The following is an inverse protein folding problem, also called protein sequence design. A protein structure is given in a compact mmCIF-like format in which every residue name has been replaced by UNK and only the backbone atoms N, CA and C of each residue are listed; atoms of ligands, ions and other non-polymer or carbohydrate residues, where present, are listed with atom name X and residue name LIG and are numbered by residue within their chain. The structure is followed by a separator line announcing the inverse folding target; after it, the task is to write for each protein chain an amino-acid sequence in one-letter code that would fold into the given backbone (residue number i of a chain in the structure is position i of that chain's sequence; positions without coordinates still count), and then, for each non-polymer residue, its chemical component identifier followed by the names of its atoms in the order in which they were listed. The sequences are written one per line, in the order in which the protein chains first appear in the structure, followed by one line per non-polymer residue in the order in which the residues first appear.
data_IF_813551530880
#
_entry.id   IF_813551530880
#
_cell.length_a   1.000
_cell.length_b   1.000
_cell.length_c   1.000
_cell.angle_alpha   90.00
_cell.angle_beta   90.00
_cell.angle_gamma   90.00
#
_symmetry.space_group_name_H-M   'P 1'
#
loop_
_entity.id
_entity.type
_entity.pdbx_description
1 polymer ?
#
# COMPACT_ATOMS: atom_id res chain seq x y z
N UNK A 1 -54.22 -35.38 -20.89
CA UNK A 1 -53.79 -35.58 -19.23
C UNK A 1 -52.35 -35.36 -19.74
N UNK A 2 -52.25 -33.83 -19.11
CA UNK A 2 -50.93 -33.07 -18.86
C UNK A 2 -49.76 -33.25 -19.29
N UNK A 3 -49.22 -32.21 -19.95
CA UNK A 3 -48.30 -31.24 -19.30
C UNK A 3 -48.28 -29.71 -20.23
N UNK A 4 -49.38 -28.37 -19.82
CA UNK A 4 -49.17 -27.45 -19.28
C UNK A 4 -47.87 -26.17 -19.83
N UNK A 5 -48.25 -25.33 -19.95
CA UNK A 5 -47.58 -23.98 -19.91
C UNK A 5 -46.84 -23.36 -19.64
N UNK A 6 -45.59 -22.93 -19.56
CA UNK A 6 -44.90 -21.14 -19.08
C UNK A 6 -43.74 -21.76 -18.75
N UNK A 7 -42.76 -21.36 -19.10
CA UNK A 7 -42.41 -19.40 -18.59
C UNK A 7 -41.27 -19.07 -19.73
N UNK A 8 -41.47 -18.49 -21.20
CA UNK A 8 -40.77 -17.98 -22.22
C UNK A 8 -41.69 -16.35 -21.96
N UNK A 9 -41.60 -15.49 -21.10
CA UNK A 9 -41.85 -14.42 -21.05
C UNK A 9 -41.92 -13.30 -19.97
N UNK A 10 -40.09 -13.23 -18.99
CA UNK A 10 -40.25 -11.98 -18.71
C UNK A 10 -38.75 -11.53 -18.79
N UNK A 11 -38.06 -11.34 -19.72
CA UNK A 11 -37.26 -10.03 -19.88
C UNK A 11 -37.41 -9.54 -21.10
N UNK A 12 -38.61 -8.73 -20.07
CA UNK A 12 -38.84 -7.34 -21.25
C UNK A 12 -39.79 -6.37 -20.12
N UNK A 13 -39.49 -5.71 -19.01
CA UNK A 13 -40.07 -4.50 -18.68
C UNK A 13 -39.50 -4.41 -17.44
N UNK A 14 -38.37 -3.42 -17.45
CA UNK A 14 -37.96 -2.94 -16.40
C UNK A 14 -36.64 -2.12 -16.73
N UNK A 15 -36.74 -0.92 -17.88
CA UNK A 15 -36.06 0.02 -18.27
C UNK A 15 -37.10 1.11 -17.90
N UNK A 16 -36.71 1.90 -17.34
CA UNK A 16 -37.50 3.73 -17.23
C UNK A 16 -38.18 3.68 -15.55
N UNK A 17 -36.98 3.90 -14.90
CA UNK A 17 -36.82 5.22 -14.14
C UNK A 17 -35.53 5.88 -14.13
N UNK A 18 -35.42 6.92 -14.72
CA UNK A 18 -33.91 7.83 -15.05
C UNK A 18 -33.17 8.02 -13.59
N UNK A 19 -32.45 7.15 -13.76
CA UNK A 19 -30.86 8.05 -13.26
C UNK A 19 -29.69 7.72 -14.26
N UNK A 20 -29.20 8.74 -15.48
CA UNK A 20 -28.28 8.80 -16.41
C UNK A 20 -27.14 8.45 -15.63
N UNK A 21 -26.48 7.58 -16.47
CA UNK A 21 -25.25 7.06 -15.80
C UNK A 21 -24.01 8.51 -16.13
N UNK A 22 -23.86 9.17 -14.77
CA UNK A 22 -22.81 10.23 -14.95
C UNK A 22 -21.24 10.31 -15.40
N UNK A 23 -20.90 8.37 -15.66
CA UNK A 23 -19.75 8.37 -16.33
C UNK A 23 -20.29 7.46 -17.70
N UNK A 24 -19.90 8.11 -18.95
CA UNK A 24 -19.85 7.48 -20.51
C UNK A 24 -18.68 6.31 -20.11
N UNK A 25 -19.68 4.59 -20.47
CA UNK A 25 -19.02 3.77 -20.73
C UNK A 25 -17.92 3.45 -21.57
N UNK A 26 -17.03 4.15 -21.56
CA UNK A 26 -15.94 3.84 -22.16
C UNK A 26 -14.66 2.75 -20.90
N UNK A 27 -13.84 1.75 -22.15
CA UNK A 27 -13.35 1.00 -21.23
C UNK A 27 -12.18 1.83 -20.11
N UNK A 28 -12.11 0.74 -19.42
CA UNK A 28 -11.11 1.08 -17.71
C UNK A 28 -9.79 0.90 -18.56
N UNK A 29 -8.83 2.22 -17.91
CA UNK A 29 -7.53 1.75 -18.38
C UNK A 29 -6.65 2.53 -19.40
N UNK A 30 -7.00 3.99 -20.11
CA UNK A 30 -6.52 4.84 -20.84
C UNK A 30 -5.86 5.95 -20.00
N UNK A 31 -4.89 5.57 -20.50
CA UNK A 31 -3.74 6.35 -19.38
C UNK A 31 -3.93 8.03 -20.59
N UNK A 32 -3.81 9.10 -19.72
CA UNK A 32 -4.34 10.36 -20.35
C UNK A 32 -2.92 10.47 -21.11
N UNK A 33 -3.16 11.02 -22.15
CA UNK A 33 -1.88 11.49 -22.92
C UNK A 33 -0.53 12.84 -22.65
N UNK A 34 -1.73 13.48 -22.11
CA UNK A 34 -1.21 14.84 -21.20
C UNK A 34 -1.72 14.93 -19.99
N UNK A 35 -0.95 14.24 -18.58
CA UNK A 35 -1.58 14.24 -17.70
C UNK A 35 -1.37 15.36 -16.68
N UNK A 36 -0.29 15.96 -17.18
CA UNK A 36 0.33 17.18 -16.16
C UNK A 36 -0.32 18.53 -16.53
N UNK A 37 -1.68 18.46 -17.68
CA UNK A 37 -1.92 19.59 -18.30
C UNK A 37 -3.43 19.27 -18.04
N UNK A 38 -4.15 18.25 -18.06
CA UNK A 38 -5.02 17.58 -17.69
C UNK A 38 -6.75 18.11 -16.70
N UNK A 39 -5.94 18.37 -15.56
CA UNK A 39 -6.22 19.70 -14.84
C UNK A 39 -5.45 20.51 -13.62
N UNK A 40 -6.10 21.67 -13.27
CA UNK A 40 -5.24 22.64 -12.78
C UNK A 40 -5.33 22.69 -11.19
N UNK A 41 -4.60 23.18 -10.04
CA UNK A 41 -5.53 24.04 -9.13
C UNK A 41 -5.53 25.45 -9.52
N UNK A 42 -6.35 26.13 -8.75
CA UNK A 42 -6.77 27.62 -9.00
C UNK A 42 -5.28 28.09 -7.66
N UNK A 43 -4.43 29.20 -8.20
CA UNK A 43 -3.88 29.91 -7.32
C UNK A 43 -4.77 30.47 -5.68
N UNK A 44 -3.71 30.82 -5.01
CA UNK A 44 -4.04 31.38 -3.06
C UNK A 44 -4.42 32.60 -3.60
N UNK A 45 -5.67 33.49 -3.53
CA UNK A 45 -5.85 34.75 -3.55
C UNK A 45 -5.26 35.39 -2.20
N UNK A 46 -5.28 36.60 -1.85
CA UNK A 46 -4.05 37.07 -0.88
C UNK A 46 -4.78 37.20 0.36
N UNK A 47 -4.39 37.15 1.78
CA UNK A 47 -5.29 36.57 3.00
C UNK A 47 -5.89 35.08 2.50
N UNK A 48 -5.63 34.34 1.75
CA UNK A 48 -6.41 32.97 1.69
C UNK A 48 -5.70 31.96 2.40
N UNK A 49 -5.95 31.14 3.47
CA UNK A 49 -5.04 29.77 3.65
C UNK A 49 -5.86 28.99 2.53
N UNK A 50 -5.31 28.62 1.58
CA UNK A 50 -5.79 27.99 0.19
C UNK A 50 -4.77 27.34 -0.34
N UNK A 51 -4.68 25.90 -0.63
CA UNK A 51 -3.81 24.97 -1.09
C UNK A 51 -3.98 23.71 -1.46
N UNK A 52 -4.73 23.32 -2.38
CA UNK A 52 -4.73 21.94 -2.98
C UNK A 52 -3.97 20.81 -3.94
N UNK A 53 -2.70 22.11 -4.04
CA UNK A 53 -1.54 21.26 -4.77
C UNK A 53 -0.82 19.87 -4.32
N UNK A 54 -1.20 19.64 -3.37
CA UNK A 54 -0.63 18.00 -2.97
C UNK A 54 -1.23 17.29 -3.79
N UNK A 55 -2.86 17.38 -3.40
CA UNK A 55 -4.78 16.71 -3.58
C UNK A 55 -4.10 16.63 -5.32
N UNK A 56 -4.03 17.44 -5.81
CA UNK A 56 -3.67 17.64 -7.70
C UNK A 56 -2.83 16.66 -8.25
N UNK A 57 -1.71 16.57 -7.52
CA UNK A 57 -0.41 16.26 -7.77
C UNK A 57 -0.66 14.78 -7.70
N UNK A 58 -0.73 14.26 -6.95
CA UNK A 58 -1.14 12.69 -5.99
C UNK A 58 -2.56 11.90 -6.99
N UNK A 59 -3.47 13.10 -6.95
CA UNK A 59 -4.81 12.48 -8.09
C UNK A 59 -4.37 12.25 -8.99
N UNK A 60 -3.14 12.97 -9.95
CA UNK A 60 -2.98 12.78 -11.23
C UNK A 60 -1.85 11.54 -11.20
N UNK A 61 -0.95 11.97 -10.09
CA UNK A 61 -0.27 10.34 -10.13
C UNK A 61 -1.21 9.31 -10.20
N UNK A 62 -2.32 9.03 -9.29
CA UNK A 62 -2.94 7.91 -9.23
C UNK A 62 -3.51 7.62 -10.99
N UNK A 63 -3.84 8.61 -11.81
CA UNK A 63 -4.84 8.43 -12.86
C UNK A 63 -3.59 7.81 -13.92
N UNK A 64 -2.27 8.66 -13.41
CA UNK A 64 -1.04 7.74 -14.47
C UNK A 64 -1.00 6.15 -14.32
N UNK A 65 -1.19 5.82 -12.31
CA UNK A 65 -0.37 4.78 -12.12
C UNK A 65 -1.78 3.51 -12.51
N UNK A 66 -3.10 4.00 -12.29
CA UNK A 66 -4.07 2.77 -12.05
C UNK A 66 -5.29 3.21 -12.91
N UNK A 67 -4.96 4.06 -14.07
CA UNK A 67 -6.08 4.79 -14.74
C UNK A 67 -6.96 5.96 -14.67
N UNK A 68 -7.22 6.69 -15.57
CA UNK A 68 -7.42 8.29 -15.68
C UNK A 68 -9.50 7.98 -14.56
N UNK A 69 -9.97 7.01 -14.50
CA UNK A 69 -11.54 6.54 -13.69
C UNK A 69 -11.28 6.80 -12.39
N UNK A 70 -12.08 7.15 -11.91
CA UNK A 70 -12.29 6.59 -10.08
C UNK A 70 -12.78 5.18 -10.07
N UNK A 71 -13.15 4.40 -11.03
CA UNK A 71 -13.28 2.97 -10.45
C UNK A 71 -11.99 1.85 -10.89
N UNK A 72 -10.67 2.91 -11.54
CA UNK A 72 -9.73 2.50 -11.42
C UNK A 72 -8.57 2.38 -10.02
N UNK A 73 -8.91 3.84 -9.97
CA UNK A 73 -8.26 4.23 -8.60
C UNK A 73 -9.24 3.82 -7.44
N UNK A 74 -9.67 3.50 -6.96
CA UNK A 74 -10.42 2.50 -6.18
C UNK A 74 -10.32 0.99 -6.51
N UNK A 75 -10.47 0.13 -4.80
CA UNK A 75 -11.04 -1.39 -5.22
C UNK A 75 -12.05 -1.70 -5.43
N UNK A 76 -13.29 -1.25 -5.15
CA UNK A 76 -14.42 -0.99 -5.45
C UNK A 76 -15.16 0.51 -5.62
N UNK A 77 -16.01 0.60 -6.25
CA UNK A 77 -16.72 1.58 -6.54
C UNK A 77 -18.19 1.53 -6.59
N UNK A 78 -19.29 1.59 -5.81
CA UNK A 78 -20.66 1.20 -6.33
C UNK A 78 -21.84 2.39 -5.99
N UNK A 79 -22.53 2.79 -7.31
CA UNK A 79 -23.24 3.61 -6.86
C UNK A 79 -24.61 2.84 -5.36
N UNK A 80 -24.99 3.71 -4.52
CA UNK A 80 -25.80 3.58 -3.37
C UNK A 80 -26.45 4.81 -3.08
N UNK A 81 -27.41 4.48 -2.95
CA UNK A 81 -28.50 5.00 -2.38
C UNK A 81 -28.85 6.74 -3.21
N UNK A 82 -28.25 8.03 -2.39
CA UNK A 82 -27.97 9.38 -2.93
C UNK A 82 -26.39 9.47 -3.52
N UNK A 83 -25.60 8.57 -2.98
CA UNK A 83 -24.34 8.51 -3.37
C UNK A 83 -23.73 7.46 -3.94
N UNK A 84 -22.32 7.02 -3.41
CA UNK A 84 -21.59 5.83 -3.70
C UNK A 84 -20.86 5.56 -2.54
N UNK A 85 -21.25 4.15 -2.49
CA UNK A 85 -20.11 3.29 -1.65
C UNK A 85 -18.54 2.66 -2.54
N UNK A 86 -17.67 3.58 -1.57
CA UNK A 86 -16.32 3.23 -2.22
C UNK A 86 -15.34 2.35 -1.23
N UNK A 87 -14.37 1.55 -1.79
CA UNK A 87 -13.63 1.11 -0.84
C UNK A 87 -12.75 0.95 -2.01
N UNK A 88 -11.55 1.82 -0.50
CA UNK A 88 -10.06 2.31 -0.99
C UNK A 88 -9.10 1.22 -1.46
N UNK A 89 -7.77 2.02 -1.87
CA UNK A 89 -6.94 0.77 -2.24
C UNK A 89 -6.24 0.11 -1.26
N UNK A 90 -6.49 1.01 -0.11
CA UNK A 90 -6.33 0.14 1.38
C UNK A 90 -7.35 -0.19 2.26
N UNK A 91 -8.32 -0.73 1.80
CA UNK A 91 -9.65 -0.92 2.11
C UNK A 91 -10.10 -0.19 3.01
N UNK A 92 -9.85 1.10 3.04
CA UNK A 92 -11.05 1.62 4.03
C UNK A 92 -12.24 1.85 3.10
N UNK A 93 -13.18 2.13 3.76
CA UNK A 93 -14.58 1.79 3.08
C UNK A 93 -15.55 3.19 3.82
N UNK A 94 -15.62 3.98 2.62
CA UNK A 94 -16.67 5.24 3.00
C UNK A 94 -17.90 5.25 2.02
N UNK A 95 -18.71 5.94 2.25
CA UNK A 95 -19.75 6.35 1.90
C UNK A 95 -19.79 7.92 1.43
N UNK A 96 -19.92 8.36 0.13
CA UNK A 96 -19.45 9.63 -0.40
C UNK A 96 -21.84 9.97 -1.22
N UNK A 97 -21.85 10.89 -0.86
CA UNK A 97 -23.34 11.54 -1.04
C UNK A 97 -23.48 12.08 -2.29
N UNK A 98 -24.18 12.75 -3.05
CA UNK A 98 -23.77 13.91 -3.82
C UNK A 98 -23.68 15.04 -3.46
N UNK A 99 -24.39 15.13 -2.10
CA UNK A 99 -24.22 16.39 -1.97
C UNK A 99 -22.14 17.15 -1.49
N UNK A 100 -21.90 15.70 -0.63
CA UNK A 100 -20.57 15.82 -0.28
C UNK A 100 -19.85 15.75 -1.64
N UNK A 101 -20.23 15.04 -3.09
CA UNK A 101 -18.89 15.38 -4.05
C UNK A 101 -19.27 16.79 -5.07
N UNK A 102 -20.84 17.52 -4.57
CA UNK A 102 -21.32 18.68 -5.22
C UNK A 102 -19.93 20.00 -4.50
N UNK A 103 -20.23 19.74 -2.84
CA UNK A 103 -19.49 20.78 -1.88
C UNK A 103 -17.90 20.57 -2.06
N UNK A 104 -17.06 19.65 -2.54
CA UNK A 104 -15.95 19.28 -2.92
C UNK A 104 -15.54 20.06 -4.15
N UNK A 105 -16.54 19.65 -5.26
CA UNK A 105 -16.36 20.33 -6.49
C UNK A 105 -16.45 21.62 -6.55
N UNK A 106 -16.81 22.43 -5.97
CA UNK A 106 -17.46 23.67 -5.58
C UNK A 106 -15.42 24.43 -5.20
N UNK A 107 -15.54 23.66 -4.32
CA UNK A 107 -14.39 24.21 -3.20
C UNK A 107 -12.98 24.10 -3.39
N UNK A 108 -12.87 22.76 -4.35
CA UNK A 108 -11.66 22.51 -5.10
C UNK A 108 -11.14 23.19 -5.73
N UNK A 109 -11.55 24.37 -6.52
CA UNK A 109 -11.20 25.25 -7.84
C UNK A 109 -10.38 24.30 -8.39
N UNK A 110 -10.60 23.24 -9.20
CA UNK A 110 -9.94 22.20 -9.98
C UNK A 110 -10.69 23.00 -11.28
N UNK A 111 -9.74 22.93 -12.33
CA UNK A 111 -10.05 23.46 -13.93
C UNK A 111 -9.54 22.54 -14.49
N UNK A 112 -9.86 22.46 -15.75
CA UNK A 112 -9.40 22.20 -16.76
C UNK A 112 -10.16 22.16 -17.68
N UNK A 113 -9.82 21.83 -19.18
CA UNK A 113 -10.20 22.02 -20.90
C UNK A 113 -11.21 20.66 -20.56
N UNK A 114 -10.45 19.27 -19.83
CA UNK A 114 -11.37 18.29 -19.85
C UNK A 114 -12.66 18.40 -18.78
N UNK A 115 -13.75 18.64 -19.03
CA UNK A 115 -14.93 18.51 -17.87
C UNK A 115 -14.97 16.84 -17.38
N UNK A 116 -14.65 15.75 -17.86
CA UNK A 116 -14.48 14.84 -17.38
C UNK A 116 -13.34 14.68 -16.26
N UNK A 117 -12.12 14.84 -16.71
CA UNK A 117 -11.30 14.62 -15.92
C UNK A 117 -11.09 15.61 -14.36
N UNK A 118 -11.81 16.80 -14.38
CA UNK A 118 -12.08 17.57 -13.75
C UNK A 118 -13.02 17.28 -12.15
N UNK A 119 -14.07 16.28 -12.95
CA UNK A 119 -15.10 15.77 -12.24
C UNK A 119 -14.55 14.23 -11.48
N UNK A 120 -13.51 13.70 -12.29
CA UNK A 120 -13.04 12.20 -11.70
C UNK A 120 -11.74 12.98 -10.56
N UNK A 121 -11.49 14.06 -10.82
CA UNK A 121 -10.35 14.22 -10.11
C UNK A 121 -11.21 15.14 -8.82
N UNK A 122 -12.27 15.74 -9.11
CA UNK A 122 -13.26 16.22 -7.52
C UNK A 122 -13.87 14.90 -6.97
N UNK A 123 -13.87 13.68 -7.86
CA UNK A 123 -14.36 12.75 -6.66
C UNK A 123 -13.16 12.05 -5.91
N UNK A 124 -12.54 11.76 -6.77
CA UNK A 124 -10.52 11.47 -5.70
C UNK A 124 -10.82 12.37 -4.29
N UNK A 125 -11.15 14.05 -4.63
CA UNK A 125 -10.58 14.47 -3.91
C UNK A 125 -11.54 15.03 -2.70
N UNK A 126 -13.33 14.84 -2.46
CA UNK A 126 -13.93 13.88 -1.75
C UNK A 126 -13.70 12.93 -1.00
N UNK A 127 -13.24 11.83 -1.77
CA UNK A 127 -12.90 10.67 -0.92
C UNK A 127 -11.73 11.04 0.15
N UNK A 128 -11.20 11.53 -0.50
CA UNK A 128 -10.05 12.16 0.49
C UNK A 128 -10.85 12.95 1.88
N UNK A 129 -11.32 13.71 1.48
CA UNK A 129 -12.00 14.76 2.67
C UNK A 129 -13.15 14.01 3.45
N UNK A 130 -13.62 12.88 2.80
CA UNK A 130 -14.76 12.12 3.32
C UNK A 130 -14.13 11.39 4.37
N UNK A 131 -12.97 10.40 3.72
CA UNK A 131 -11.97 10.06 4.95
C UNK A 131 -11.49 11.02 6.01
N UNK A 132 -10.87 11.66 5.77
CA UNK A 132 -10.35 12.70 6.88
C UNK A 132 -11.08 13.02 7.75
N UNK A 133 -12.53 13.11 7.29
CA UNK A 133 -14.06 13.63 7.82
C UNK A 133 -13.86 12.26 9.33
N UNK A 134 -14.01 11.37 8.78
CA UNK A 134 -14.15 10.08 9.44
C UNK A 134 -12.74 9.75 10.62
N UNK A 135 -11.99 10.01 10.31
CA UNK A 135 -10.67 9.72 11.10
C UNK A 135 -9.62 10.37 11.81
N UNK A 136 -10.30 12.14 11.16
CA UNK A 136 -9.40 13.09 11.80
C UNK A 136 -10.58 13.45 12.76
N UNK A 137 -12.06 13.24 13.48
CA UNK A 137 -13.19 13.75 14.58
C UNK A 137 -13.54 14.74 14.24
N UNK A 138 -13.63 15.18 12.56
CA UNK A 138 -14.54 16.35 12.07
C UNK A 138 -16.10 16.01 12.44
N UNK A 139 -16.96 17.15 12.92
CA UNK A 139 -18.17 16.93 13.34
C UNK A 139 -19.28 16.30 11.77
N UNK A 140 -18.44 17.29 10.73
CA UNK A 140 -19.01 17.63 9.37
C UNK A 140 -18.22 17.48 8.69
N UNK A 141 -18.55 17.02 7.26
CA UNK A 141 -17.76 16.91 5.82
C UNK A 141 -16.99 18.25 5.56
N UNK A 142 -17.75 19.51 5.85
CA UNK A 142 -17.65 20.40 5.99
C UNK A 142 -16.41 21.17 6.32
N UNK A 143 -16.59 21.20 7.94
CA UNK A 143 -15.12 21.10 8.61
C UNK A 143 -14.09 20.47 8.01
N UNK A 144 -14.24 19.41 8.06
CA UNK A 144 -13.14 18.29 6.60
C UNK A 144 -12.31 18.84 5.73
N UNK A 145 -13.58 19.68 5.05
CA UNK A 145 -13.16 20.43 3.78
C UNK A 145 -12.61 21.36 3.63
N UNK A 146 -13.03 22.39 4.87
CA UNK A 146 -12.39 23.58 5.21
C UNK A 146 -11.54 23.06 5.60
N UNK A 147 -10.62 22.19 6.60
CA UNK A 147 -9.06 22.16 7.41
C UNK A 147 -8.33 21.13 5.62
N UNK A 148 -9.33 20.46 5.12
CA UNK A 148 -8.06 19.63 3.59
C UNK A 148 -7.71 21.27 2.87
N UNK A 149 -8.80 22.09 2.35
CA UNK A 149 -8.11 23.08 1.94
C UNK A 149 -6.95 23.90 2.00
N UNK A 150 -6.52 24.08 3.19
CA UNK A 150 -5.65 24.54 4.26
C UNK A 150 -4.16 24.04 3.22
N UNK A 151 -4.13 23.06 3.03
CA UNK A 151 -3.18 21.99 2.39
C UNK A 151 -2.66 21.10 3.13
N UNK A 152 -2.27 19.94 2.50
CA UNK A 152 -1.57 18.37 3.09
C UNK A 152 -0.18 18.70 2.24
N UNK A 153 0.64 17.78 3.71
CA UNK A 153 2.02 17.07 3.14
C UNK A 153 1.93 16.01 2.01
N UNK A 154 2.51 15.67 1.33
CA UNK A 154 2.39 14.56 0.17
C UNK A 154 2.45 13.08 1.13
N UNK A 155 3.10 13.47 1.97
CA UNK A 155 2.63 11.75 2.46
C UNK A 155 1.06 12.04 3.58
N UNK A 156 0.70 12.53 4.03
CA UNK A 156 -0.31 12.95 4.31
C UNK A 156 -1.63 12.22 3.26
N UNK A 157 -1.08 13.58 2.10
CA UNK A 157 -2.03 12.88 1.03
C UNK A 157 -1.88 11.95 0.66
N UNK A 158 -0.88 11.06 0.16
CA UNK A 158 -0.93 9.78 -0.04
C UNK A 158 -1.60 8.73 0.55
N UNK A 159 -1.41 9.21 2.29
CA UNK A 159 -2.47 8.44 3.27
C UNK A 159 -3.39 8.17 2.84
N UNK A 160 -4.17 9.91 3.05
CA UNK A 160 -5.43 10.21 3.16
C UNK A 160 -6.27 9.58 1.08
N UNK A 161 -5.64 9.59 0.37
CA UNK A 161 -6.09 8.83 -0.60
C UNK A 161 -6.10 7.27 -0.83
N UNK A 162 -5.62 6.76 0.45
CA UNK A 162 -5.11 5.18 0.64
C UNK A 162 -4.44 4.45 -0.62
N UNK A 163 -3.46 5.32 -0.54
CA UNK A 163 -2.36 4.29 -1.51
C UNK A 163 -1.24 4.87 -1.27
N UNK A 164 -0.55 5.05 0.26
CA UNK A 164 0.74 5.50 0.76
C UNK A 164 1.46 3.91 0.74
N UNK A 165 0.70 2.80 0.88
CA UNK A 165 1.09 1.43 1.04
C UNK A 165 1.21 0.85 -0.31
N UNK A 166 1.28 1.64 -1.43
CA UNK A 166 1.29 1.42 -2.59
C UNK A 166 2.58 2.42 -3.26
N UNK A 167 3.06 3.50 -2.68
CA UNK A 167 4.01 4.47 -3.05
C UNK A 167 5.44 3.73 -2.57
N UNK A 168 6.68 4.61 -3.24
CA UNK A 168 7.75 4.08 -2.60
C UNK A 168 8.59 5.24 -2.68
N UNK A 169 9.15 5.45 -1.17
CA UNK A 169 10.36 6.91 -1.56
C UNK A 169 11.64 6.63 -2.24
N UNK A 170 11.56 7.31 -2.95
CA UNK A 170 12.69 7.63 -4.18
C UNK A 170 13.76 8.57 -4.44
N UNK A 171 14.64 8.34 -4.57
CA UNK A 171 15.58 9.52 -5.22
C UNK A 171 14.85 10.38 -6.20
N UNK A 172 14.89 11.75 -6.50
CA UNK A 172 14.12 12.67 -7.50
C UNK A 172 15.19 11.97 -9.37
N UNK A 173 16.31 11.74 -8.86
CA UNK A 173 17.27 11.00 -9.75
C UNK A 173 16.72 9.91 -10.19
N UNK A 174 16.56 8.48 -9.40
CA UNK A 174 15.91 7.46 -10.15
C UNK A 174 14.57 7.79 -10.67
N UNK A 175 13.71 8.73 -10.19
CA UNK A 175 12.49 9.03 -11.05
C UNK A 175 13.11 9.30 -12.52
N UNK A 176 13.65 10.29 -12.94
CA UNK A 176 14.44 10.40 -14.09
C UNK A 176 14.98 9.78 -14.72
N UNK A 177 15.75 9.10 -14.10
CA UNK A 177 16.75 7.79 -14.76
C UNK A 177 15.37 6.53 -15.54
N UNK A 178 14.81 6.68 -14.40
CA UNK A 178 13.28 5.41 -14.77
C UNK A 178 12.61 5.79 -15.71
N UNK A 179 12.73 6.81 -15.79
CA UNK A 179 11.17 7.66 -16.66
C UNK A 179 9.80 7.72 -15.91
N UNK A 180 10.36 7.48 -14.57
CA UNK A 180 8.92 6.85 -13.39
C UNK A 180 8.20 8.53 -13.63
N UNK A 181 6.93 8.39 -13.76
CA UNK A 181 6.10 9.61 -12.93
C UNK A 181 5.97 9.19 -11.32
N UNK A 182 6.40 10.97 -10.68
CA UNK A 182 5.77 10.65 -9.02
C UNK A 182 5.70 12.10 -8.49
N UNK A 183 5.52 11.88 -7.14
CA UNK A 183 5.82 13.17 -6.62
C UNK A 183 6.21 13.68 -5.79
N UNK A 184 6.60 15.32 -5.83
CA UNK A 184 7.61 15.58 -4.74
C UNK A 184 7.22 16.77 -3.66
N UNK A 185 7.59 17.24 -2.43
CA UNK A 185 7.14 18.52 -1.45
C UNK A 185 7.80 19.37 -2.18
N UNK A 186 6.56 20.67 -2.48
CA UNK A 186 7.82 22.16 -2.52
C UNK A 186 7.72 22.58 -1.97
N UNK A 187 7.05 22.55 -1.04
CA UNK A 187 6.76 23.77 0.58
C UNK A 187 5.67 22.78 1.22
N UNK A 188 5.57 23.39 2.37
CA UNK A 188 5.04 22.39 4.21
C UNK A 188 3.76 21.91 3.84
N UNK A 189 3.34 22.67 2.49
CA UNK A 189 1.93 21.65 2.49
C UNK A 189 1.02 21.70 0.85
N UNK A 190 2.11 21.75 0.34
CA UNK A 190 2.03 21.57 -1.54
C UNK A 190 3.25 20.83 -1.95
N UNK A 191 2.58 20.40 -3.27
CA UNK A 191 3.19 18.88 -4.19
C UNK A 191 2.94 19.53 -5.69
N UNK A 192 4.21 19.09 -6.60
CA UNK A 192 3.62 19.14 -7.95
C UNK A 192 4.33 17.69 -8.32
N UNK A 193 3.56 17.36 -9.38
CA UNK A 193 4.04 15.92 -10.27
C UNK A 193 5.10 16.55 -10.69
N UNK A 194 6.10 15.49 -11.15
CA UNK A 194 7.78 15.14 -11.48
C UNK A 194 7.42 14.05 -12.77
N UNK A 195 7.85 14.43 -13.86
CA UNK A 195 7.66 13.29 -15.57
C UNK A 195 9.10 13.90 -16.20
N UNK A 196 9.60 12.85 -15.81
CA UNK A 196 10.86 13.11 -17.02
C UNK A 196 12.17 14.01 -16.15
N UNK A 197 11.92 14.39 -15.28
CA UNK A 197 12.98 14.91 -14.55
C UNK A 197 12.30 16.39 -14.58
N UNK A 198 10.89 16.85 -14.94
CA UNK A 198 10.25 17.89 -14.70
C UNK A 198 9.17 18.33 -14.34
N UNK A 199 9.54 18.95 -13.14
CA UNK A 199 8.33 19.42 -12.34
C UNK A 199 7.12 20.52 -13.03
N UNK A 200 6.10 19.66 -12.34
CA UNK A 200 4.62 20.41 -12.89
C UNK A 200 3.74 20.69 -11.49
N UNK A 201 4.10 22.44 -11.38
CA UNK A 201 3.49 23.02 -9.90
C UNK A 201 2.33 24.28 -10.39
N UNK A 202 1.87 24.38 -11.78
CA UNK A 202 0.96 25.39 -12.25
C UNK A 202 1.70 26.54 -12.61
N UNK A 203 3.51 26.81 -12.88
CA UNK A 203 4.04 28.10 -13.18
C UNK A 203 4.86 26.81 -14.36
N UNK A 204 6.15 28.08 -14.65
CA UNK A 204 7.19 27.17 -15.84
C UNK A 204 7.69 26.19 -14.95
N UNK A 205 8.16 25.34 -16.23
CA UNK A 205 8.73 24.05 -15.64
C UNK A 205 9.87 24.03 -15.37
N UNK A 206 10.27 23.39 -13.82
CA UNK A 206 11.72 23.37 -13.33
C UNK A 206 11.79 22.46 -13.37
N UNK A 207 13.02 22.10 -13.76
CA UNK A 207 13.99 20.88 -13.62
C UNK A 207 13.98 20.62 -11.98
N UNK A 208 13.97 18.90 -11.82
CA UNK A 208 13.33 18.39 -10.30
C UNK A 208 15.13 17.25 -10.37
N UNK A 209 16.05 18.30 -9.98
CA UNK A 209 17.10 17.86 -10.06
C UNK A 209 18.25 17.44 -8.44
N UNK A 210 17.12 17.46 -7.25
CA UNK A 210 17.48 16.70 -6.01
C UNK A 210 16.61 16.72 -5.34
N UNK A 211 16.64 16.14 -4.01
CA UNK A 211 15.67 15.48 -3.20
C UNK A 211 14.88 14.18 -3.40
N UNK A 212 13.87 13.99 -3.06
CA UNK A 212 13.08 12.45 -3.14
C UNK A 212 12.03 12.81 -3.05
N UNK A 213 11.37 12.05 -3.61
CA UNK A 213 9.86 12.08 -3.50
C UNK A 213 9.50 10.19 -3.52
N UNK A 214 7.73 10.88 -3.93
CA UNK A 214 6.94 9.47 -3.92
C UNK A 214 6.47 8.96 -5.42
N UNK A 215 7.08 7.70 -5.94
CA UNK A 215 6.03 7.21 -7.00
C UNK A 215 5.35 5.84 -6.64
N UNK A 216 4.43 5.89 -7.74
CA UNK A 216 3.13 5.23 -7.26
C UNK A 216 3.53 3.36 -7.53
N UNK A 217 3.52 2.12 -7.81
CA UNK A 217 3.22 0.84 -8.61
C UNK A 217 2.00 0.79 -8.38
N UNK A 218 1.75 -0.32 -9.18
CA UNK A 218 0.39 -1.09 -9.23
C UNK A 218 0.73 -2.16 -9.22
N UNK A 219 0.26 -3.16 -8.17
CA UNK A 219 0.46 -4.00 -7.53
C UNK A 219 -0.31 -5.53 -8.29
N UNK A 220 -1.05 -5.13 -8.98
CA UNK A 220 -2.04 -5.95 -10.01
C UNK A 220 -1.07 -6.42 -11.30
N UNK A 221 -0.08 -5.08 -11.14
CA UNK A 221 0.23 -5.58 -12.88
C UNK A 221 1.64 -6.69 -12.99
N UNK A 222 1.75 -7.64 -13.83
CA UNK A 222 2.71 -8.24 -13.76
C UNK A 222 3.69 -7.76 -13.60
N UNK A 223 5.18 -8.59 -13.40
CA UNK A 223 5.94 -7.70 -13.38
C UNK A 223 6.77 -8.08 -14.80
N UNK A 224 7.76 -7.10 -15.63
CA UNK A 224 7.71 -7.01 -16.77
C UNK A 224 8.67 -8.33 -16.91
N UNK A 225 8.08 -8.78 -18.35
CA UNK A 225 8.59 -10.30 -18.45
C UNK A 225 10.27 -10.54 -18.99
N UNK A 226 11.11 -11.15 -17.46
CA UNK A 226 12.36 -12.07 -18.09
C UNK A 226 12.20 -13.18 -18.01
N UNK A 227 12.43 -13.40 -20.01
CA UNK A 227 12.52 -14.83 -19.96
C UNK A 227 13.06 -15.85 -18.72
N UNK A 228 12.61 -16.48 -17.98
CA UNK A 228 13.03 -17.33 -17.10
C UNK A 228 12.65 -17.20 -15.34
N UNK A 229 11.56 -16.60 -15.23
CA UNK A 229 10.64 -16.62 -14.22
C UNK A 229 10.07 -17.76 -13.70
N UNK A 230 10.40 -18.76 -12.99
CA UNK A 230 9.68 -19.63 -12.24
C UNK A 230 8.33 -20.06 -12.30
N UNK A 231 7.49 -21.09 -12.82
CA UNK A 231 5.75 -20.77 -12.67
C UNK A 231 5.14 -20.02 -11.24
N UNK A 232 4.36 -19.47 -11.26
CA UNK A 232 3.66 -19.10 -9.83
C UNK A 232 2.96 -20.01 -9.02
N UNK A 233 3.92 -20.82 -7.70
CA UNK A 233 3.83 -21.78 -7.24
C UNK A 233 2.40 -21.53 -6.42
N UNK A 234 1.35 -22.64 -6.24
CA UNK A 234 0.63 -22.54 -5.43
C UNK A 234 0.76 -22.26 -4.01
N UNK A 235 -0.10 -21.51 -3.29
CA UNK A 235 0.06 -20.89 -2.36
C UNK A 235 -0.07 -21.96 -1.20
N UNK A 236 0.76 -22.57 -0.28
CA UNK A 236 0.74 -23.29 0.30
C UNK A 236 0.56 -22.96 2.04
N UNK A 237 -0.18 -23.06 2.91
CA UNK A 237 -0.21 -23.09 4.07
C UNK A 237 1.07 -23.45 4.76
N UNK A 238 2.06 -23.27 5.75
CA UNK A 238 2.59 -23.88 6.76
C UNK A 238 1.58 -25.03 7.39
N UNK A 239 1.81 -26.07 7.78
CA UNK A 239 1.24 -27.49 8.39
C UNK A 239 1.25 -26.88 10.30
N UNK A 240 2.95 -26.20 10.65
CA UNK A 240 3.20 -26.36 11.79
C UNK A 240 4.20 -24.91 11.66
N UNK A 241 3.60 -23.83 11.84
CA UNK A 241 4.22 -22.56 11.89
C UNK A 241 4.87 -21.92 12.77
N UNK A 242 4.41 -22.59 13.62
CA UNK A 242 4.72 -22.56 15.03
C UNK A 242 6.01 -23.35 15.38
N UNK A 243 6.37 -24.19 15.62
CA UNK A 243 7.90 -25.10 15.82
C UNK A 243 8.87 -25.31 14.74
N UNK A 244 7.81 -25.04 13.15
CA UNK A 244 8.74 -25.39 11.85
C UNK A 244 9.90 -24.56 11.77
N UNK A 245 9.76 -22.88 12.81
CA UNK A 245 10.59 -22.45 12.68
C UNK A 245 10.30 -21.16 14.02
N UNK A 246 11.17 -20.47 14.61
CA UNK A 246 11.12 -19.55 15.62
C UNK A 246 12.48 -19.18 16.07
N UNK A 247 12.42 -17.80 16.79
CA UNK A 247 13.47 -17.02 17.37
C UNK A 247 14.59 -17.96 18.46
N UNK A 248 15.44 -17.63 18.51
CA UNK A 248 16.50 -17.80 19.29
C UNK A 248 16.99 -16.67 20.37
N UNK A 249 18.28 -16.44 20.08
CA UNK A 249 18.56 -15.63 21.67
C UNK A 249 18.56 -13.97 21.10
N UNK A 250 18.73 -13.66 19.46
CA UNK A 250 18.69 -12.86 19.14
C UNK A 250 17.25 -11.56 19.43
N UNK A 251 17.07 -10.27 18.91
CA UNK A 251 16.40 -8.98 18.96
C UNK A 251 15.39 -9.33 17.65
N UNK A 252 15.49 -10.18 16.77
CA UNK A 252 14.69 -10.14 15.90
C UNK A 252 13.04 -10.48 15.98
N UNK A 253 12.60 -10.37 16.69
CA UNK A 253 11.05 -10.41 16.88
C UNK A 253 10.42 -10.14 15.94
N UNK A 254 10.58 -8.84 15.69
CA UNK A 254 9.96 -8.47 14.58
C UNK A 254 10.11 -8.88 13.27
N UNK A 255 11.09 -9.43 12.93
CA UNK A 255 11.11 -9.84 11.34
C UNK A 255 10.66 -11.45 11.80
N UNK A 256 10.81 -11.61 12.95
CA UNK A 256 10.51 -13.22 13.06
C UNK A 256 8.92 -13.56 12.44
N UNK A 257 8.24 -12.13 13.04
CA UNK A 257 6.94 -12.37 13.75
C UNK A 257 6.34 -11.67 11.78
N UNK A 258 6.64 -10.85 11.38
CA UNK A 258 6.65 -10.70 9.74
C UNK A 258 6.62 -11.78 9.05
N UNK A 259 7.53 -12.17 9.03
CA UNK A 259 8.04 -13.71 8.06
C UNK A 259 6.88 -14.62 8.71
N UNK A 260 6.43 -14.80 9.53
CA UNK A 260 5.37 -15.94 10.06
C UNK A 260 4.09 -15.48 9.49
N UNK A 261 3.91 -14.34 9.71
CA UNK A 261 2.85 -13.43 9.40
C UNK A 261 2.45 -13.71 7.74
N UNK A 262 3.32 -13.60 6.94
CA UNK A 262 3.51 -13.47 5.60
C UNK A 262 3.59 -14.76 4.83
N UNK A 263 4.21 -15.83 5.78
CA UNK A 263 3.91 -17.13 5.41
C UNK A 263 2.67 -17.59 5.47
N UNK A 264 1.84 -17.35 6.86
CA UNK A 264 0.66 -17.59 6.43
C UNK A 264 -0.26 -17.02 5.60
N UNK A 265 -0.16 -15.85 5.33
CA UNK A 265 -1.12 -15.13 4.61
C UNK A 265 -1.02 -15.40 3.08
N UNK A 266 0.79 -15.35 3.15
CA UNK A 266 0.91 -15.62 1.08
C UNK A 266 1.07 -17.13 0.82
N UNK A 267 1.89 -17.92 1.56
CA UNK A 267 1.95 -18.93 1.60
C UNK A 267 3.67 -19.29 1.91
N UNK A 268 4.11 -20.49 2.53
CA UNK A 268 5.14 -20.73 2.84
C UNK A 268 6.59 -20.65 2.06
N UNK A 269 6.10 -20.80 0.47
CA UNK A 269 7.46 -20.50 -0.58
C UNK A 269 7.50 -19.07 -0.72
N UNK A 270 8.83 -18.21 -0.59
CA UNK A 270 9.11 -17.12 -0.86
C UNK A 270 8.75 -16.89 -2.10
N UNK A 271 8.70 -17.96 -3.49
CA UNK A 271 8.16 -17.11 -4.83
C UNK A 271 6.07 -16.56 -4.48
N UNK A 272 5.68 -17.02 -3.30
CA UNK A 272 4.15 -16.26 -2.66
C UNK A 272 4.52 -15.55 -2.11
N UNK A 273 5.29 -15.25 -1.33
CA UNK A 273 5.48 -13.47 -0.87
C UNK A 273 5.93 -12.75 -1.74
N UNK A 274 6.55 -13.01 -2.70
CA UNK A 274 7.49 -12.09 -3.55
C UNK A 274 6.77 -11.92 -5.13
N UNK A 275 6.59 -10.89 -5.48
CA UNK A 275 6.11 -10.53 -7.20
C UNK A 275 7.05 -11.51 -7.42
N UNK A 276 8.35 -11.97 -7.25
CA UNK A 276 9.04 -12.34 -8.34
C UNK A 276 10.76 -13.04 -7.43
N UNK A 277 11.13 -14.44 -7.71
CA UNK A 277 11.82 -15.02 -7.21
C UNK A 277 13.18 -15.46 -8.45
N UNK A 278 14.15 -15.28 -8.91
CA UNK A 278 15.02 -15.46 -10.05
C UNK A 278 16.20 -15.60 -9.58
N UNK A 279 16.45 -16.70 -9.55
CA UNK A 279 18.03 -17.59 -9.45
C UNK A 279 18.59 -17.39 -10.52
N UNK A 280 20.14 -17.07 -10.08
CA UNK A 280 20.59 -16.18 -10.67
C UNK A 280 22.16 -17.85 -10.76
N UNK A 281 23.14 -17.33 -11.68
CA UNK A 281 24.39 -17.99 -11.07
C UNK A 281 25.38 -17.57 -9.89
N UNK A 282 25.01 -16.42 -9.45
CA UNK A 282 25.48 -15.52 -8.24
C UNK A 282 24.80 -15.49 -6.85
N UNK A 283 23.27 -15.64 -7.28
CA UNK A 283 22.76 -15.93 -6.07
C UNK A 283 21.35 -15.44 -6.54
N UNK A 284 20.35 -14.64 -6.55
CA UNK A 284 18.93 -14.22 -6.54
C UNK A 284 18.86 -12.75 -7.01
N UNK A 285 17.70 -12.61 -8.26
CA UNK A 285 17.48 -11.05 -8.02
C UNK A 285 15.80 -11.26 -7.41
N UNK A 286 15.32 -10.49 -7.23
CA UNK A 286 14.04 -10.30 -6.49
C UNK A 286 13.36 -9.13 -6.57
N UNK A 287 12.09 -9.48 -6.54
CA UNK A 287 10.77 -8.30 -7.17
C UNK A 287 10.04 -8.27 -6.23
N UNK A 288 9.85 -7.36 -4.99
CA UNK A 288 9.32 -7.81 -3.87
C UNK A 288 7.77 -6.99 -4.21
N UNK A 289 6.80 -7.22 -3.77
CA UNK A 289 5.01 -6.91 -3.85
C UNK A 289 5.17 -5.42 -4.04
N UNK A 290 6.03 -4.50 -3.36
CA UNK A 290 5.99 -3.32 -3.55
C UNK A 290 6.75 -2.83 -4.69
N UNK A 291 7.08 -3.59 -5.15
CA UNK A 291 7.95 -3.24 -7.09
C UNK A 291 9.66 -2.88 -6.64
N UNK A 292 9.53 -2.90 -4.76
CA UNK A 292 11.20 -2.85 -4.74
C UNK A 292 12.20 -3.90 -5.25
N UNK A 293 13.06 -3.93 -5.87
CA UNK A 293 14.08 -4.41 -6.70
C UNK A 293 14.96 -5.12 -5.67
N UNK A 294 15.57 -5.93 -5.96
CA UNK A 294 17.12 -6.39 -5.35
C UNK A 294 17.72 -7.47 -5.79
N UNK A 295 19.03 -7.44 -5.64
CA UNK A 295 19.93 -8.78 -5.79
C UNK A 295 20.63 -9.46 -4.86
N UNK A 296 20.34 -10.62 -4.00
CA UNK A 296 20.84 -11.11 -3.14
C UNK A 296 22.16 -12.28 -3.65
N UNK A 297 23.33 -12.37 -3.00
CA UNK A 297 24.14 -13.91 -3.40
C UNK A 297 23.78 -14.51 -2.37
N UNK A 298 24.68 -15.93 -3.13
CA UNK A 298 24.65 -16.99 -1.96
C UNK A 298 25.08 -17.11 -0.77
N UNK A 299 26.56 -16.35 -0.76
CA UNK A 299 26.86 -15.54 0.85
C UNK A 299 26.30 -15.29 1.63
N UNK A 300 25.46 -14.10 1.16
CA UNK A 300 24.58 -13.13 1.83
C UNK A 300 23.44 -14.28 2.61
N UNK A 301 23.27 -14.67 1.81
CA UNK A 301 21.68 -16.03 2.24
C UNK A 301 22.61 -17.23 3.40
N UNK A 302 23.88 -17.27 2.90
CA UNK A 302 24.53 -18.10 3.89
C UNK A 302 24.51 -17.16 5.30
N UNK A 303 25.51 -15.89 5.13
CA UNK A 303 25.75 -15.07 6.53
C UNK A 303 23.95 -14.75 7.06
N UNK A 304 22.86 -14.26 6.67
CA UNK A 304 21.79 -14.36 6.98
C UNK A 304 21.18 -15.64 7.94
N UNK A 305 21.39 -16.81 7.29
CA UNK A 305 21.20 -18.30 8.19
C UNK A 305 21.81 -18.30 9.49
N UNK A 306 23.20 -17.76 9.33
CA UNK A 306 23.83 -18.03 10.50
C UNK A 306 23.76 -16.78 11.82
N UNK A 307 23.36 -16.04 11.51
CA UNK A 307 23.21 -14.49 12.01
C UNK A 307 22.22 -14.64 12.26
N UNK A 308 20.42 -15.16 11.92
CA UNK A 308 19.27 -15.09 12.44
C UNK A 308 19.07 -15.66 13.77
N UNK A 309 19.77 -16.97 13.75
CA UNK A 309 20.01 -17.67 15.27
C UNK A 309 18.22 -18.23 15.04
N UNK A 310 17.92 -18.51 14.07
CA UNK A 310 16.57 -19.22 13.99
C UNK A 310 17.03 -20.79 14.29
N UNK A 311 15.48 -21.06 14.94
CA UNK A 311 15.29 -22.50 15.47
C UNK A 311 14.31 -23.37 14.91
N UNK A 312 14.16 -24.38 14.35
CA UNK A 312 12.92 -25.21 13.75
C UNK A 312 13.22 -26.48 13.59
N UNK A 313 11.78 -27.80 13.62
CA UNK A 313 12.15 -29.21 13.09
C UNK A 313 11.98 -28.85 11.84
N UNK A 314 11.37 -28.15 11.10
CA UNK A 314 10.75 -28.64 9.32
C UNK A 314 11.69 -27.30 9.00
N UNK A 315 12.84 -28.41 7.99
CA UNK A 315 14.06 -27.84 7.49
C UNK A 315 13.69 -27.02 6.64
N UNK A 316 12.76 -26.99 5.64
CA UNK A 316 11.95 -26.28 4.29
C UNK A 316 11.65 -25.23 5.01
N UNK A 317 10.99 -25.01 6.03
CA UNK A 317 10.38 -23.70 6.45
C UNK A 317 11.29 -22.98 6.78
N UNK A 318 11.76 -23.37 7.95
CA UNK A 318 13.24 -22.90 8.15
C UNK A 318 14.64 -22.27 6.65
N UNK A 319 14.59 -22.76 6.02
CA UNK A 319 15.18 -22.47 4.96
C UNK A 319 14.57 -21.12 4.13
N UNK A 320 13.14 -21.23 3.73
CA UNK A 320 13.04 -20.24 3.88
C UNK A 320 12.39 -19.07 4.81
N UNK A 321 12.74 -19.12 5.88
CA UNK A 321 12.50 -18.26 6.69
C UNK A 321 13.95 -17.13 6.92
N UNK A 322 15.20 -18.32 6.37
CA UNK A 322 16.47 -17.61 6.18
C UNK A 322 16.52 -17.07 5.22
N UNK A 323 15.15 -16.93 3.79
CA UNK A 323 16.11 -16.83 2.55
C UNK A 323 14.83 -14.97 2.92
N UNK A 324 13.76 -15.32 3.16
CA UNK A 324 13.05 -13.80 3.65
C UNK A 324 14.02 -13.08 5.15
N UNK A 325 14.66 -13.16 5.82
CA UNK A 325 15.20 -12.89 6.74
C UNK A 325 16.43 -12.24 5.83
N UNK A 326 17.17 -12.88 4.89
CA UNK A 326 18.10 -12.32 4.06
C UNK A 326 17.88 -11.28 3.07
N UNK A 327 16.72 -11.48 2.56
CA UNK A 327 16.06 -10.43 1.33
C UNK A 327 15.20 -9.07 2.71
N UNK A 328 15.31 -9.23 3.19
CA UNK A 328 14.75 -8.02 4.63
C UNK A 328 16.03 -7.41 4.97
N UNK A 329 17.36 -8.07 5.03
CA UNK A 329 18.93 -7.24 5.92
C UNK A 329 19.36 -7.03 4.27
N UNK A 330 19.25 -7.02 3.27
CA UNK A 330 19.36 -6.79 1.92
C UNK A 330 18.67 -4.85 1.50
N UNK A 331 17.53 -5.32 1.85
CA UNK A 331 16.56 -4.16 1.71
C UNK A 331 17.35 -3.17 3.12
N UNK A 332 17.51 -3.00 4.03
CA UNK A 332 17.77 -2.88 5.09
C UNK A 332 19.02 -1.59 4.99
N UNK A 333 19.84 -2.89 3.92
CA UNK A 333 21.33 -2.26 3.82
C UNK A 333 21.19 -1.37 2.99
N UNK A 334 20.38 -1.42 1.71
CA UNK A 334 20.12 -0.81 0.71
C UNK A 334 19.58 0.71 1.29
N UNK A 335 18.36 0.89 2.36
CA UNK A 335 17.44 1.90 2.51
C UNK A 335 18.16 2.47 3.87
N UNK A 336 19.45 1.58 4.12
CA UNK A 336 20.57 2.66 5.45
C UNK A 336 19.96 2.71 6.75
N UNK A 337 18.85 1.22 6.99
CA UNK A 337 18.61 0.69 8.33
C UNK A 337 19.11 1.87 9.71
N UNK A 338 18.51 2.59 10.33
CA UNK A 338 19.01 2.84 11.70
C UNK A 338 20.41 3.92 11.25
N UNK A 339 20.44 4.27 10.20
CA UNK A 339 21.70 5.34 9.73
C UNK A 339 22.92 4.59 9.40
N UNK A 340 22.87 3.39 10.00
CA UNK A 340 24.13 2.69 10.07
C UNK A 340 24.23 1.44 8.98
N UNK A 341 22.84 0.80 8.61
CA UNK A 341 23.39 -0.84 8.08
C UNK A 341 23.99 -0.11 6.02
N UNK A 342 24.09 0.78 5.79
CA UNK A 342 24.58 0.88 4.23
C UNK A 342 25.99 0.39 4.95
N UNK A 343 26.36 0.38 5.83
CA UNK A 343 27.91 0.09 6.01
C UNK A 343 28.65 -1.09 5.30
N UNK A 344 28.19 -2.41 5.64
CA UNK A 344 27.95 -3.64 5.46
C UNK A 344 26.51 -4.19 5.41
N UNK A 345 26.75 -5.46 4.91
CA UNK A 345 25.77 -6.36 4.75
C UNK A 345 25.25 -6.95 6.18
N UNK A 346 26.90 -7.48 7.10
CA UNK A 346 27.11 -7.55 8.46
C UNK A 346 26.21 -6.39 8.99
N UNK A 347 26.77 -5.54 9.39
CA UNK A 347 26.22 -4.39 9.32
C UNK A 347 24.48 -4.37 9.86
N UNK A 348 23.80 -4.78 8.23
CA UNK A 348 22.35 -4.57 8.44
C UNK A 348 21.99 -5.92 8.74
N UNK A 349 22.74 -7.21 9.12
CA UNK A 349 21.59 -8.05 9.89
C UNK A 349 22.44 -8.00 11.40
N UNK A 350 22.30 -7.03 11.84
CA UNK A 350 22.87 -6.36 13.38
C UNK A 350 21.73 -5.31 13.39
N UNK A 351 21.23 -5.11 12.87
CA UNK A 351 20.41 -3.68 12.59
C UNK A 351 19.01 -4.64 12.70
N UNK A 352 19.13 -5.59 12.52
CA UNK A 352 17.60 -6.35 12.63
C UNK A 352 17.49 -7.10 13.68
N UNK A 353 18.63 -7.40 14.27
CA UNK A 353 18.81 -8.25 15.68
C UNK A 353 18.77 -7.40 16.88
N UNK A 354 18.84 -5.77 17.11
CA UNK A 354 18.85 -5.16 18.26
C UNK A 354 18.12 -4.73 18.49
N UNK A 355 16.61 -4.86 17.92
CA UNK A 355 15.25 -4.61 18.39
C UNK A 355 14.63 -3.54 17.33
N UNK A 356 13.59 -4.05 16.83
CA UNK A 356 13.02 -3.02 15.68
C UNK A 356 11.85 -2.36 16.37
N UNK A 357 11.22 -1.13 15.50
CA UNK A 357 9.91 -0.31 15.53
C UNK A 357 8.98 -1.92 14.91
N UNK A 358 7.71 -2.13 15.59
CA UNK A 358 7.05 -2.78 14.91
C UNK A 358 6.07 -2.73 13.55
N UNK A 359 5.97 -3.48 12.40
CA UNK A 359 5.54 -3.31 10.90
C UNK A 359 6.66 -2.86 10.23
N UNK A 360 7.81 -2.66 11.00
CA UNK A 360 8.98 -2.56 9.98
C UNK A 360 9.46 -3.49 8.91
N UNK A 361 9.70 -4.37 9.61
CA UNK A 361 9.68 -6.15 8.78
C UNK A 361 9.24 -6.34 7.72
N UNK A 362 7.48 -6.20 8.30
CA UNK A 362 6.85 -6.04 6.99
C UNK A 362 6.87 -5.12 6.30
N UNK A 363 7.32 -4.01 6.33
CA UNK A 363 7.81 -3.02 5.13
C UNK A 363 8.82 -3.67 4.48
N UNK A 364 10.04 -4.00 5.47
CA UNK A 364 11.06 -4.07 4.44
C UNK A 364 11.10 -5.74 3.72
N UNK A 365 9.94 -6.50 4.17
CA UNK A 365 9.62 -7.47 2.96
C UNK A 365 8.60 -7.30 1.91
N UNK A 366 8.46 -5.74 1.79
CA UNK A 366 7.79 -5.46 0.35
C UNK A 366 6.14 -5.65 0.77
N UNK A 367 5.38 -5.67 1.85
CA UNK A 367 4.27 -6.08 2.12
C UNK A 367 3.26 -4.46 2.42
N UNK A 368 4.54 -3.81 2.43
CA UNK A 368 3.65 -2.71 3.23
C UNK A 368 2.03 -1.86 2.53
N UNK A 369 2.08 -2.44 1.11
CA UNK A 369 0.13 -2.70 0.21
C UNK A 369 -0.46 -3.26 1.20
N UNK A 370 -0.43 -4.24 1.90
CA UNK A 370 -0.80 -5.22 2.47
C UNK A 370 -0.92 -5.12 3.84
N UNK A 371 -0.60 -4.41 4.55
CA UNK A 371 -0.50 -4.03 5.98
C UNK A 371 -1.95 -3.22 6.39
N UNK A 372 -2.26 -3.23 7.36
CA UNK A 372 -3.28 -2.37 7.63
C UNK A 372 -3.58 -2.19 9.68
N UNK A 373 -2.91 -0.96 9.94
CA UNK A 373 -3.36 -0.97 11.73
C UNK A 373 -4.54 -2.07 12.25
N UNK A 374 -5.33 -2.32 13.34
CA UNK A 374 -5.59 -3.37 13.58
C UNK A 374 -6.10 -3.26 14.95
N UNK A 375 -6.96 -4.09 15.87
CA UNK A 375 -6.97 -3.69 17.13
C UNK A 375 -7.07 -5.94 17.61
N UNK A 376 -6.49 -5.42 18.68
CA UNK A 376 -6.17 -6.97 19.55
C UNK A 376 -7.34 -7.84 19.42
N UNK A 377 -8.36 -7.23 19.13
CA UNK A 377 -9.58 -8.20 19.22
C UNK A 377 -10.05 -8.54 17.29
N UNK A 378 -9.43 -7.96 16.61
CA UNK A 378 -9.80 -8.50 14.93
C UNK A 378 -8.54 -9.55 15.02
N UNK A 379 -7.11 -9.32 15.74
CA UNK A 379 -6.68 -10.78 16.14
C UNK A 379 -7.00 -11.91 16.53
N UNK A 380 -7.68 -11.49 17.88
CA UNK A 380 -8.04 -12.47 18.45
C UNK A 380 -9.53 -13.18 17.42
N UNK A 381 -10.60 -12.71 16.77
CA UNK A 381 -11.21 -12.81 16.05
C UNK A 381 -10.53 -14.03 14.23
N UNK A 382 -9.08 -13.74 14.34
CA UNK A 382 -8.62 -14.82 13.24
C UNK A 382 -7.84 -13.85 12.66
N UNK A 383 -8.19 -12.34 12.86
CA UNK A 383 -7.37 -11.50 11.54
C UNK A 383 -5.64 -11.95 11.85
N UNK A 384 -5.21 -12.46 10.41
CA UNK A 384 -3.35 -12.56 10.72
C UNK A 384 -2.64 -11.62 10.55
N UNK A 385 -1.59 -11.51 11.72
CA UNK A 385 -0.96 -10.37 12.03
C UNK A 385 0.17 -10.60 12.51
N UNK A 386 0.63 -9.07 13.27
CA UNK A 386 1.64 -8.60 14.30
C UNK A 386 1.16 -8.41 15.36
N UNK A 387 1.35 -8.31 16.95
CA UNK A 387 0.98 -7.76 17.66
C UNK A 387 2.31 -7.83 18.33
N UNK A 388 2.77 -6.34 19.33
CA UNK A 388 3.30 -6.07 19.64
C UNK A 388 3.25 -5.11 20.98
N UNK A 389 4.27 -5.39 21.89
CA UNK A 389 4.34 -4.29 22.95
C UNK A 389 6.09 -4.08 23.10
N UNK A 390 6.41 -3.29 24.31
CA UNK A 390 7.50 -2.16 23.87
C UNK A 390 8.84 -2.80 24.21
N UNK A 391 9.03 -4.15 23.96
CA UNK A 391 10.01 -5.49 24.01
C UNK A 391 10.08 -6.63 23.41
N UNK A 392 8.67 -6.75 22.96
CA UNK A 392 8.81 -7.94 21.84
C UNK A 392 7.39 -7.97 21.03
N UNK A 393 7.35 -8.74 19.63
CA UNK A 393 6.27 -8.60 18.58
C UNK A 393 6.62 -10.23 18.10
N UNK A 394 4.85 -10.45 18.38
CA UNK A 394 5.00 -11.86 18.32
C UNK A 394 4.09 -12.03 16.80
N UNK A 395 4.00 -13.28 16.17
CA UNK A 395 2.79 -13.34 14.98
C UNK A 395 1.08 -13.84 15.93
N UNK A 396 0.42 -13.17 15.34
CA UNK A 396 -0.89 -14.15 15.59
C UNK A 396 -1.14 -14.05 14.87
N UNK A 397 -2.02 -15.81 14.39
CA UNK A 397 -2.62 -16.61 13.75
C UNK A 397 -4.29 -17.13 14.10
N UNK A 398 -5.20 -16.53 13.44
CA UNK A 398 -6.27 -17.64 13.66
C UNK A 398 -6.58 -17.22 15.37
N UNK A 399 -6.34 -15.99 15.48
CA UNK A 399 -6.93 -16.12 17.16
C UNK A 399 -5.41 -16.49 18.32
N UNK A 400 -4.34 -17.00 17.51
CA UNK A 400 -3.35 -17.54 18.62
C UNK A 400 -2.44 -16.92 17.94
N UNK A 401 -1.05 -16.43 19.12
CA UNK A 401 0.23 -16.08 19.02
C UNK A 401 0.96 -16.99 18.90
N UNK A 402 2.52 -16.89 18.37
CA UNK A 402 3.83 -17.86 18.62
C UNK A 402 4.30 -16.52 19.55
N UNK A 403 5.11 -17.80 20.38
CA UNK A 403 5.82 -16.96 21.63
C UNK A 403 7.02 -17.94 21.65
N UNK A 404 8.28 -17.81 20.75
CA UNK A 404 9.18 -18.39 20.80
C UNK A 404 9.15 -19.85 20.54
N UNK A 405 8.19 -19.92 19.65
CA UNK A 405 7.10 -21.24 18.78
C UNK A 405 6.69 -22.28 19.31
N UNK A 406 6.05 -21.44 20.31
CA UNK A 406 5.08 -22.23 21.39
C UNK A 406 3.96 -21.34 21.00
N UNK A 407 2.55 -22.03 20.47
CA UNK A 407 1.51 -21.89 19.91
C UNK A 407 0.70 -21.60 21.19
N UNK A 408 0.32 -20.26 21.58
CA UNK A 408 -0.23 -19.86 22.79
C UNK A 408 -2.06 -19.44 22.29
N UNK A 409 -2.92 -19.42 22.96
CA UNK A 409 -4.39 -18.73 22.91
C UNK A 409 -4.39 -17.30 23.22
N UNK A 410 -4.53 -16.41 22.27
CA UNK A 410 -4.30 -15.26 22.55
C UNK A 410 -5.70 -14.06 23.30
N UNK A 411 -6.95 -15.02 23.48
CA UNK A 411 -7.82 -14.57 24.68
C UNK A 411 -7.63 -14.68 25.88
N UNK A 412 -7.07 -16.06 26.25
CA UNK A 412 -6.50 -16.26 27.45
C UNK A 412 -5.11 -15.49 28.18
N UNK A 413 -4.07 -14.53 27.22
CA UNK A 413 -3.26 -14.50 27.19
C UNK A 413 -3.04 -13.01 27.92
N UNK A 414 -1.69 -12.32 28.78
CA UNK A 414 -1.59 -11.24 28.65
C UNK A 414 -1.59 -10.30 27.26
N UNK A 415 -1.58 -10.91 26.55
CA UNK A 415 -1.67 -10.00 25.05
C UNK A 415 -2.56 -9.24 24.56
N UNK A 416 -4.05 -9.68 25.69
CA UNK A 416 -5.30 -9.35 25.27
C UNK A 416 -5.04 -7.77 26.09
N UNK A 417 -4.12 -6.88 25.28
CA UNK A 417 -4.17 -5.33 25.48
C UNK A 417 -4.36 -4.27 25.00
N UNK A 418 -4.74 -3.70 25.39
CA UNK A 418 -5.50 -2.44 23.77
C UNK A 418 -4.54 -1.47 23.71
N UNK A 419 -3.73 -1.27 24.40
CA UNK A 419 -2.41 -0.66 24.69
C UNK A 419 -1.00 -1.30 23.95
N UNK A 420 -1.66 -2.54 22.95
CA UNK A 420 -0.28 -3.27 22.02
C UNK A 420 -0.60 -2.76 20.89
N UNK A 421 -0.10 -2.86 20.18
CA UNK A 421 0.58 -2.14 18.45
C UNK A 421 0.23 -3.40 17.71
N UNK A 422 -0.94 -3.31 17.09
CA UNK A 422 -1.39 -4.50 16.41
C UNK A 422 -1.78 -4.22 14.86
N UNK A 423 -0.97 -5.03 14.55
CA UNK A 423 -1.00 -5.01 12.45
C UNK A 423 -1.71 -6.23 11.90
N UNK A 424 -2.76 -6.19 11.33
CA UNK A 424 -2.88 -6.99 9.79
C UNK A 424 -2.25 -6.98 8.78
N UNK A 425 -2.73 -8.12 8.00
CA UNK A 425 -2.04 -8.65 6.67
C UNK A 425 -3.53 -8.62 6.31
N UNK A 426 -3.65 -8.28 4.93
CA UNK A 426 -4.80 -8.15 3.95
C UNK A 426 -4.27 -8.73 2.81
#
# INVERSE_FOLDING_TARGET
MYISTASRSMIETAQQRGASPVFPVKPAGERPADIASAFHTSERRFGESFDCSSHAAVIKLMMMTFGQRPAAMFNELLPSGDGYDVTMKDEFKLHLSRQELQQASQASRFTGADSGVVKDANFMFAAFVKRKQLTGGYATFEAALAKTLEGETTQRCLQGMGVFGLSQFVPVSDMAGKGAVGVLETHNRGSALVREGVRHDGGTPRTADRGYGYVLFDDQLPPPSNRGAAPVVASVRPADIWSGFYQGVEGNCVTVSAIKAAMIRFGQDPRAIYKQVQITPTGFDVVMRDAFRLQLTHEEVRQAAAESNFHGNNRQLLNAAHFLYAVSAKRAQIENNDFRARQSYTTALQTLNDGEYPGEALRRLGLFGYVRESTVAELANGAIGTLADNWHSVAVIDGALDFYGKKQDLASSRWMSSGFRALKLV
#
